data_IF_478578991421
#
_entry.id   IF_478578991421
#
_cell.length_a   1.000
_cell.length_b   1.000
_cell.length_c   1.000
_cell.angle_alpha   90.00
_cell.angle_beta   90.00
_cell.angle_gamma   90.00
#
_symmetry.space_group_name_H-M   'P 1'
#
loop_
_entity.id
_entity.type
_entity.pdbx_description
1 polymer ?
#
# COMPACT_ATOMS: atom_id res chain seq x y z
N UNK A 1 19.92 3.42 -17.64
CA UNK A 1 18.26 3.43 -17.95
C UNK A 1 17.69 3.62 -16.66
N UNK A 2 16.87 4.43 -16.70
CA UNK A 2 15.90 4.87 -15.39
C UNK A 2 14.85 3.48 -15.45
N UNK A 3 14.25 3.02 -13.88
CA UNK A 3 13.88 1.57 -13.79
C UNK A 3 12.57 3.09 -13.63
N UNK A 4 11.43 1.96 -14.98
CA UNK A 4 10.13 2.43 -15.35
C UNK A 4 8.98 2.55 -14.14
N UNK A 5 9.61 2.07 -13.19
CA UNK A 5 8.34 1.46 -12.09
C UNK A 5 8.74 1.81 -11.28
N UNK A 6 9.24 3.22 -10.68
CA UNK A 6 9.66 3.70 -9.60
C UNK A 6 8.34 3.82 -8.61
N UNK A 7 7.61 4.34 -9.37
CA UNK A 7 6.10 4.61 -8.87
C UNK A 7 4.99 3.55 -8.87
N UNK A 8 4.99 2.53 -9.24
CA UNK A 8 4.34 1.29 -9.19
C UNK A 8 4.14 0.11 -8.11
N UNK A 9 4.82 0.65 -7.60
CA UNK A 9 5.64 -0.24 -6.05
C UNK A 9 5.30 -1.47 -5.84
N UNK A 10 5.46 -2.05 -7.01
CA UNK A 10 5.15 -3.24 -7.18
C UNK A 10 6.90 -3.98 -7.34
N UNK A 11 7.59 -3.63 -7.26
CA UNK A 11 9.17 -4.59 -7.73
C UNK A 11 9.19 -5.24 -6.13
N UNK A 12 9.69 -6.27 -6.76
CA UNK A 12 10.54 -7.30 -5.49
C UNK A 12 11.73 -6.33 -5.54
N UNK A 13 11.85 -5.69 -4.88
CA UNK A 13 13.14 -4.56 -3.80
C UNK A 13 14.35 -5.28 -4.22
N UNK A 14 15.51 -5.15 -4.45
CA UNK A 14 17.08 -5.29 -4.42
C UNK A 14 17.28 -5.47 -3.45
N UNK A 15 17.81 -6.39 -3.09
CA UNK A 15 19.20 -6.60 -1.62
C UNK A 15 19.00 -5.36 -0.78
N UNK A 16 19.69 -4.57 -1.97
CA UNK A 16 20.64 -2.84 -1.64
C UNK A 16 18.99 -2.19 -1.41
N UNK A 17 17.75 -2.30 -1.88
CA UNK A 17 16.56 -1.33 -1.78
C UNK A 17 15.61 -2.03 -0.44
N UNK A 18 15.85 -3.35 -0.17
CA UNK A 18 15.22 -3.47 1.28
C UNK A 18 16.23 -3.33 2.65
N UNK A 19 17.40 -3.07 2.01
CA UNK A 19 18.55 -2.66 3.27
C UNK A 19 18.04 -0.92 3.65
N UNK A 20 18.10 -0.03 2.46
CA UNK A 20 17.76 1.65 2.43
C UNK A 20 16.60 1.51 3.15
N UNK A 21 15.94 0.42 2.51
CA UNK A 21 14.10 0.57 3.17
C UNK A 21 13.98 0.57 4.50
N UNK A 22 14.42 -0.19 5.56
CA UNK A 22 14.81 -1.48 6.53
C UNK A 22 15.37 -0.02 7.32
N UNK A 23 16.60 0.59 6.74
CA UNK A 23 17.21 1.99 7.64
C UNK A 23 16.65 3.31 7.74
N UNK A 24 15.40 3.80 6.69
CA UNK A 24 15.15 4.62 7.42
C UNK A 24 13.18 4.92 7.71
N UNK A 25 12.80 3.23 8.14
CA UNK A 25 11.94 2.91 8.35
C UNK A 25 11.81 2.92 9.89
N UNK A 26 10.29 3.45 10.11
CA UNK A 26 10.20 4.11 12.20
C UNK A 26 10.09 2.66 12.80
N UNK A 27 10.82 2.76 13.63
CA UNK A 27 10.93 1.90 14.67
C UNK A 27 9.70 1.63 16.07
N UNK A 28 9.30 3.16 16.51
CA UNK A 28 8.60 3.60 17.40
C UNK A 28 7.26 4.43 16.82
N UNK A 29 6.37 4.08 17.58
CA UNK A 29 5.31 5.36 17.70
C UNK A 29 5.33 6.70 17.54
N UNK A 30 7.03 7.05 18.44
CA UNK A 30 7.01 8.48 18.51
C UNK A 30 8.00 8.43 16.66
N UNK A 31 8.41 7.74 16.20
CA UNK A 31 9.29 8.10 15.24
C UNK A 31 7.98 8.47 13.87
N UNK A 32 7.07 7.52 13.90
CA UNK A 32 5.98 7.34 12.99
C UNK A 32 4.77 8.65 12.23
N UNK A 33 5.15 9.30 11.13
CA UNK A 33 4.57 10.32 11.31
C UNK A 33 3.37 10.09 10.24
N UNK A 34 2.26 11.24 10.58
CA UNK A 34 0.74 10.87 9.76
C UNK A 34 -0.29 9.30 10.61
N UNK A 35 -1.28 9.39 9.90
CA UNK A 35 -2.50 8.45 10.47
C UNK A 35 -2.49 8.70 11.92
N UNK A 36 -3.11 10.16 12.51
CA UNK A 36 -3.00 10.43 13.71
C UNK A 36 -4.36 9.52 14.27
N UNK A 37 -5.33 9.72 14.16
CA UNK A 37 -6.47 9.27 14.52
C UNK A 37 -6.22 7.77 14.90
N UNK A 38 -5.40 7.17 13.76
CA UNK A 38 -4.90 5.22 13.70
C UNK A 38 -4.05 5.30 15.03
N UNK A 39 -3.23 6.14 15.21
CA UNK A 39 -1.79 6.09 16.01
C UNK A 39 -2.68 6.66 17.65
N UNK A 40 -3.40 7.39 17.56
CA UNK A 40 -3.77 7.34 19.31
C UNK A 40 -4.62 6.60 20.22
N UNK A 41 -5.73 5.62 18.61
CA UNK A 41 -6.22 4.84 19.37
C UNK A 41 -5.39 3.46 19.12
N UNK A 42 -4.87 3.07 18.44
CA UNK A 42 -3.71 2.24 18.66
C UNK A 42 -2.22 1.85 20.17
N UNK A 43 -2.06 3.02 20.16
CA UNK A 43 -1.35 3.44 22.10
C UNK A 43 -2.28 3.18 22.81
N UNK A 44 -3.35 3.67 22.35
CA UNK A 44 -4.51 3.12 24.06
C UNK A 44 -4.58 1.41 24.19
N UNK A 45 -4.86 1.18 22.80
CA UNK A 45 -4.95 -0.59 23.05
C UNK A 45 -4.10 -1.55 23.47
N UNK A 46 -3.15 -0.69 22.71
CA UNK A 46 -1.29 -1.60 23.15
C UNK A 46 -1.33 -1.06 24.64
N UNK A 47 -1.05 0.12 24.86
CA UNK A 47 -1.28 0.37 26.71
C UNK A 47 -2.00 -0.70 27.47
N UNK A 48 -3.16 -0.41 27.22
CA UNK A 48 -4.06 -1.45 27.67
C UNK A 48 -4.06 -2.89 27.72
N UNK A 49 -3.49 -3.29 26.29
CA UNK A 49 -3.20 -4.84 26.07
C UNK A 49 -1.70 -5.59 27.39
N UNK A 50 -0.84 -4.82 27.57
CA UNK A 50 -0.01 -4.58 28.18
C UNK A 50 0.26 -4.52 29.65
N UNK A 51 -1.09 -3.87 30.07
CA UNK A 51 -1.42 -3.22 31.63
C UNK A 51 -2.46 -4.44 32.25
N UNK A 52 -3.28 -5.26 31.31
CA UNK A 52 -3.27 -6.85 31.97
C UNK A 52 -2.79 -7.75 31.45
N UNK A 53 -1.50 -7.77 30.98
CA UNK A 53 -0.75 -8.80 30.49
C UNK A 53 -1.48 -10.14 29.88
N UNK A 54 -2.12 -9.31 28.84
CA UNK A 54 -2.85 -10.01 27.93
C UNK A 54 -2.09 -10.13 26.68
N UNK A 55 -2.51 -10.68 25.44
CA UNK A 55 -2.30 -10.60 23.98
C UNK A 55 -3.14 -9.20 23.35
N UNK A 56 -2.89 -8.35 22.62
CA UNK A 56 -3.36 -7.47 22.02
C UNK A 56 -4.41 -7.84 21.00
N UNK A 57 -5.66 -7.56 20.82
CA UNK A 57 -6.38 -7.85 19.97
C UNK A 57 -6.60 -8.50 18.51
N UNK A 58 -6.58 -8.96 17.43
CA UNK A 58 -6.03 -8.99 16.17
C UNK A 58 -6.43 -7.66 15.45
N UNK A 59 -5.69 -7.71 14.77
CA UNK A 59 -5.46 -6.05 13.60
C UNK A 59 -5.57 -6.50 12.43
N UNK A 60 -6.66 -5.38 11.93
CA UNK A 60 -6.25 -5.62 10.01
C UNK A 60 -5.96 -3.59 9.73
N UNK A 61 -4.89 -4.19 9.26
CA UNK A 61 -4.22 -2.77 8.45
C UNK A 61 -5.12 -2.96 6.80
N UNK A 62 -5.88 -1.69 6.63
CA UNK A 62 -6.54 -1.96 4.77
C UNK A 62 -5.90 -0.47 4.25
N UNK A 63 -5.60 -0.23 2.79
CA UNK A 63 -5.89 0.58 2.30
C UNK A 63 -4.45 0.90 1.25
N UNK A 64 -4.15 1.14 0.36
CA UNK A 64 -3.58 1.67 -0.99
C UNK A 64 -1.64 0.95 -0.21
N UNK A 65 -1.63 0.50 -1.44
CA UNK A 65 0.17 0.36 -1.27
C UNK A 65 1.21 1.24 -0.37
N UNK A 66 2.32 0.76 0.11
CA UNK A 66 3.27 1.94 0.18
C UNK A 66 3.01 3.04 1.45
N UNK A 67 1.82 2.83 2.12
CA UNK A 67 1.27 3.44 3.54
C UNK A 67 1.80 3.41 4.87
N UNK A 68 2.54 2.81 4.97
CA UNK A 68 3.40 1.82 5.92
C UNK A 68 2.80 1.00 6.92
N UNK A 69 1.53 0.08 6.00
CA UNK A 69 0.81 -1.22 6.62
C UNK A 69 2.15 -2.33 7.34
N UNK A 70 2.92 -2.70 6.86
CA UNK A 70 4.56 -3.36 7.42
C UNK A 70 5.03 -2.96 8.59
N UNK A 71 5.08 -1.64 8.53
CA UNK A 71 6.07 -0.72 9.53
C UNK A 71 5.20 -0.97 10.58
N UNK A 72 3.75 -0.36 10.62
CA UNK A 72 2.46 -0.63 11.85
C UNK A 72 2.68 -1.35 12.31
N UNK A 73 3.05 -2.94 11.77
CA UNK A 73 2.96 -4.18 12.23
C UNK A 73 4.12 -4.24 12.90
N UNK A 74 5.58 -3.85 12.55
CA UNK A 74 6.88 -4.07 13.72
C UNK A 74 6.47 -3.32 14.33
N UNK A 75 6.00 -1.94 13.86
CA UNK A 75 5.95 -0.72 15.77
C UNK A 75 4.79 -1.61 16.55
N UNK A 76 4.01 -1.98 16.49
CA UNK A 76 2.92 -2.70 17.17
C UNK A 76 3.49 -3.78 18.12
N UNK A 77 4.89 -4.75 17.17
CA UNK A 77 5.15 -5.53 18.21
C UNK A 77 6.79 -4.74 18.62
N UNK A 78 7.13 -3.93 18.48
CA UNK A 78 7.73 -3.43 19.52
C UNK A 78 7.07 -2.57 20.20
N UNK A 79 6.21 -1.83 20.46
CA UNK A 79 5.82 -1.48 21.26
C UNK A 79 4.74 -2.43 22.91
N UNK A 80 4.75 -3.96 22.09
CA UNK A 80 4.38 -4.83 22.70
C UNK A 80 5.63 -5.35 23.47
N UNK A 81 6.59 -5.04 22.90
CA UNK A 81 8.11 -5.86 23.84
C UNK A 81 8.01 -7.06 23.32
N UNK A 82 7.39 -7.57 22.18
CA UNK A 82 7.41 -9.02 21.92
C UNK A 82 8.21 -9.41 20.62
N UNK A 83 7.98 -10.66 20.59
CA UNK A 83 8.78 -11.01 18.71
C UNK A 83 7.25 -11.00 17.43
N UNK A 84 7.81 -10.87 16.64
CA UNK A 84 7.07 -10.79 15.79
C UNK A 84 7.54 -11.53 14.17
N UNK A 85 6.83 -12.54 14.21
CA UNK A 85 6.85 -13.11 12.93
C UNK A 85 6.28 -12.82 11.70
N UNK A 86 6.86 -12.58 10.20
CA UNK A 86 6.27 -12.35 9.22
C UNK A 86 6.27 -13.07 8.14
N UNK A 87 5.01 -13.21 7.54
CA UNK A 87 4.95 -13.79 6.16
C UNK A 87 4.10 -13.11 5.32
N UNK A 88 3.86 -13.43 4.21
CA UNK A 88 2.32 -13.19 3.53
C UNK A 88 1.61 -14.36 2.72
N UNK A 89 0.24 -14.11 2.44
CA UNK A 89 -0.62 -14.76 2.33
C UNK A 89 -0.56 -15.89 1.13
N UNK A 90 0.37 -15.37 0.03
CA UNK A 90 0.77 -16.58 -0.99
C UNK A 90 2.29 -17.32 -0.36
N UNK A 91 2.52 -16.87 0.52
CA UNK A 91 3.36 -18.17 1.05
C UNK A 91 2.93 -19.01 1.56
N UNK A 92 1.65 -18.69 2.18
CA UNK A 92 0.89 -20.09 3.38
C UNK A 92 -0.11 -20.56 2.14
N UNK A 93 0.26 -21.48 1.73
CA UNK A 93 -0.17 -22.63 0.42
C UNK A 93 -1.26 -23.52 0.94
N UNK A 94 -0.97 -24.43 2.21
CA UNK A 94 -1.72 -25.35 2.74
C UNK A 94 -1.44 -25.26 4.24
N UNK A 95 -2.85 -25.95 5.23
CA UNK A 95 -2.73 -25.61 6.38
C UNK A 95 -1.50 -26.22 7.05
N UNK A 96 -0.80 -26.94 6.78
CA UNK A 96 0.41 -27.38 7.93
C UNK A 96 1.36 -26.36 8.10
N UNK A 97 1.41 -25.14 6.78
CA UNK A 97 2.36 -23.84 6.73
C UNK A 97 2.22 -23.18 7.60
N UNK A 98 0.33 -23.08 8.12
CA UNK A 98 0.18 -22.08 8.98
C UNK A 98 0.62 -22.85 10.56
N UNK A 99 0.00 -23.73 10.72
CA UNK A 99 0.20 -24.33 11.45
C UNK A 99 1.95 -24.28 12.09
N UNK A 100 3.01 -24.88 11.23
CA UNK A 100 4.05 -24.60 11.72
C UNK A 100 4.40 -23.17 12.18
N UNK A 101 4.47 -21.76 11.31
CA UNK A 101 3.88 -20.65 11.95
C UNK A 101 3.40 -20.43 13.17
N UNK A 102 1.93 -20.73 13.62
CA UNK A 102 1.43 -20.82 14.86
C UNK A 102 2.28 -21.02 15.98
N UNK A 103 2.28 -22.64 15.86
CA UNK A 103 2.86 -23.25 16.63
C UNK A 103 4.42 -22.58 17.52
N UNK A 104 5.14 -22.13 16.42
CA UNK A 104 6.48 -21.44 17.10
C UNK A 104 6.35 -20.16 17.29
N UNK A 105 5.42 -19.67 17.95
CA UNK A 105 4.92 -18.18 18.73
C UNK A 105 5.08 -18.28 20.18
N UNK A 106 5.91 -17.63 20.34
CA UNK A 106 5.66 -17.45 21.94
C UNK A 106 4.57 -17.00 22.57
N UNK A 107 4.37 -16.51 23.74
CA UNK A 107 3.06 -16.14 24.94
C UNK A 107 3.50 -14.63 24.39
N UNK A 108 2.02 -14.42 23.37
CA UNK A 108 2.04 -12.96 23.14
C UNK A 108 2.64 -12.22 21.99
N UNK A 109 3.20 -13.11 20.95
CA UNK A 109 4.28 -12.68 19.93
C UNK A 109 3.21 -11.88 18.81
N UNK A 110 3.67 -11.19 18.03
CA UNK A 110 3.19 -11.15 17.00
C UNK A 110 2.71 -11.72 15.86
N UNK A 111 2.14 -12.25 15.04
CA UNK A 111 1.99 -13.13 13.77
C UNK A 111 1.83 -11.71 12.75
N UNK A 112 2.52 -11.32 11.74
CA UNK A 112 2.03 -10.60 10.91
C UNK A 112 1.81 -11.47 9.34
N UNK A 113 0.70 -11.14 8.90
CA UNK A 113 0.47 -11.71 7.51
C UNK A 113 0.21 -10.22 6.31
N UNK A 114 0.94 -10.03 5.38
CA UNK A 114 0.75 -9.39 4.10
C UNK A 114 0.30 -10.17 3.18
N UNK A 115 -0.71 -9.25 2.62
CA UNK A 115 -1.58 -9.66 1.43
C UNK A 115 -2.71 -10.79 1.79
N UNK A 116 -2.79 -10.67 3.43
CA UNK A 116 -3.97 -11.70 4.00
C UNK A 116 -4.90 -12.26 2.86
N UNK A 117 -5.59 -11.00 2.38
CA UNK A 117 -6.69 -11.76 1.35
C UNK A 117 -6.32 -12.50 0.22
N UNK A 118 -4.88 -13.42 0.17
CA UNK A 118 -4.64 -13.85 -1.00
C UNK A 118 -4.37 -15.49 -0.50
N UNK A 119 -4.86 -15.61 1.06
CA UNK A 119 -4.82 -16.90 1.84
C UNK A 119 -6.14 -17.44 1.22
N UNK A 120 -6.02 -19.06 0.86
CA UNK A 120 -7.09 -20.10 0.21
C UNK A 120 -8.00 -20.30 1.55
N UNK A 121 -9.02 -20.34 0.59
CA UNK A 121 -10.47 -20.15 1.67
C UNK A 121 -9.96 -21.55 3.23
N UNK A 122 -9.56 -22.95 2.61
CA UNK A 122 -8.71 -23.88 3.67
C UNK A 122 -8.27 -23.34 4.88
N UNK A 123 -7.17 -22.19 4.23
CA UNK A 123 -6.01 -21.83 5.38
C UNK A 123 -6.73 -20.63 6.15
N UNK A 124 -7.90 -19.88 5.45
CA UNK A 124 -8.89 -19.16 6.26
C UNK A 124 -9.30 -19.99 7.45
N UNK A 125 -9.93 -20.79 7.25
CA UNK A 125 -10.83 -21.76 7.81
C UNK A 125 -10.19 -22.13 9.18
N UNK A 126 -8.84 -22.65 9.39
CA UNK A 126 -7.58 -23.32 10.34
C UNK A 126 -7.50 -21.86 10.86
N UNK A 127 -7.02 -20.81 10.24
CA UNK A 127 -6.89 -19.21 11.44
C UNK A 127 -8.04 -18.91 12.32
N UNK A 128 -9.33 -19.49 11.18
CA UNK A 128 -10.42 -18.80 12.60
C UNK A 128 -10.58 -19.62 13.91
N UNK A 129 -10.56 -21.22 14.13
CA UNK A 129 -10.18 -21.50 15.33
C UNK A 129 -9.25 -20.95 15.97
N UNK A 130 -7.38 -20.28 15.25
CA UNK A 130 -6.32 -20.16 16.07
C UNK A 130 -6.46 -18.67 16.09
N UNK A 131 -7.18 -17.91 15.85
CA UNK A 131 -7.61 -16.81 16.18
C UNK A 131 -8.80 -16.50 17.45
N UNK A 132 -9.74 -17.54 17.23
CA UNK A 132 -10.84 -17.34 18.59
C UNK A 132 -10.47 -18.29 20.08
N UNK A 133 -9.97 -19.34 19.65
CA UNK A 133 -9.76 -20.35 20.54
C UNK A 133 -8.50 -20.78 20.52
N UNK A 134 -7.25 -19.88 20.39
CA UNK A 134 -6.00 -20.35 20.10
C UNK A 134 -5.56 -21.78 20.05
N UNK A 135 -6.34 -22.53 19.28
CA UNK A 135 -6.12 -23.94 19.05
C UNK A 135 -6.50 -23.85 17.17
N UNK A 136 -5.90 -25.01 16.67
CA UNK A 136 -5.75 -25.97 15.49
C UNK A 136 -5.46 -27.04 15.51
N UNK A 137 -6.60 -27.61 15.03
CA UNK A 137 -6.84 -28.98 14.83
C UNK A 137 -6.84 -29.59 13.38
N UNK A 138 -5.39 -30.42 13.62
CA UNK A 138 -4.59 -30.86 12.04
C UNK A 138 -4.76 -32.46 11.40
N UNK A 139 -5.73 -32.45 10.41
CA UNK A 139 -5.40 -33.59 9.78
C UNK A 139 -3.97 -34.66 9.48
N UNK A 140 -3.90 -35.92 10.16
CA UNK A 140 -2.78 -36.30 9.86
C UNK A 140 -3.15 -37.46 8.76
N UNK A 141 -4.12 -37.94 7.99
CA UNK A 141 -4.11 -38.93 7.35
C UNK A 141 -5.02 -38.25 6.36
N UNK A 142 -5.64 -38.43 5.38
CA UNK A 142 -6.93 -38.98 4.37
C UNK A 142 -7.64 -39.97 4.26
N UNK A 143 -8.71 -39.99 4.18
CA UNK A 143 -9.35 -41.28 4.06
C UNK A 143 -10.34 -41.81 5.24
N UNK A 144 -10.69 -42.68 4.82
CA UNK A 144 -11.62 -43.43 6.31
C UNK A 144 -11.29 -43.45 7.26
N UNK A 145 -9.72 -43.59 7.66
CA UNK A 145 -9.26 -43.43 8.74
C UNK A 145 -8.36 -42.37 9.44
N UNK A 146 -8.56 -41.24 8.74
CA UNK A 146 -8.22 -39.83 8.98
C UNK A 146 -8.55 -39.25 10.33
N UNK A 147 -7.23 -39.22 11.21
CA UNK A 147 -7.10 -38.59 12.35
C UNK A 147 -7.01 -37.09 12.48
N UNK A 148 -7.94 -36.47 13.61
CA UNK A 148 -7.12 -35.07 13.55
C UNK A 148 -6.79 -35.23 15.15
N UNK A 149 -5.63 -33.96 15.09
CA UNK A 149 -4.61 -33.87 16.05
C UNK A 149 -5.15 -32.20 16.46
N UNK A 150 -5.91 -32.21 18.22
CA UNK A 150 -5.79 -30.42 18.38
C UNK A 150 -4.55 -30.31 18.76
N UNK A 151 -4.12 -29.15 18.84
CA UNK A 151 -2.70 -28.30 18.87
C UNK A 151 -3.24 -26.72 19.38
N UNK A 152 -2.99 -27.00 21.26
CA UNK A 152 -3.33 -25.56 21.84
C UNK A 152 -2.05 -25.02 21.25
N UNK A 153 -2.02 -23.70 20.93
CA UNK A 153 -1.44 -22.48 20.70
C UNK A 153 -1.25 -21.67 21.85
N UNK A 154 -0.08 -20.84 21.90
CA UNK A 154 0.16 -19.93 23.00
C UNK A 154 -0.95 -18.38 22.37
N UNK A 155 -1.38 -17.66 23.63
CA UNK A 155 -2.14 -16.34 22.97
C UNK A 155 -1.27 -15.50 22.01
N UNK A 156 -1.58 -15.09 21.15
CA UNK A 156 -1.06 -14.42 19.97
C UNK A 156 -1.90 -12.93 19.72
N UNK A 157 -1.56 -12.42 19.07
CA UNK A 157 -1.87 -11.30 18.00
C UNK A 157 -1.73 -11.69 16.65
N UNK A 158 -2.75 -11.48 15.69
CA UNK A 158 -2.44 -11.65 14.62
C UNK A 158 -3.02 -10.12 14.00
N UNK A 159 -2.28 -9.96 12.91
CA UNK A 159 -1.84 -8.33 12.23
C UNK A 159 -1.75 -8.52 10.73
N UNK A 160 -3.33 -8.54 10.36
CA UNK A 160 -3.25 -8.83 8.93
C UNK A 160 -3.04 -7.38 8.10
N UNK A 161 -2.68 -7.51 6.93
CA UNK A 161 -2.65 -6.52 6.14
C UNK A 161 -3.08 -6.87 4.42
N UNK A 162 -3.77 -5.46 4.33
CA UNK A 162 -4.42 -5.89 2.48
C UNK A 162 -4.36 -5.07 1.64
N UNK A 163 -4.12 -4.62 0.64
CA UNK A 163 -4.84 -3.63 -0.26
C UNK A 163 -6.41 -3.89 -0.96
N UNK A 164 -7.24 -4.64 -0.25
CA UNK A 164 -8.27 -5.53 -1.00
C UNK A 164 -9.43 -6.07 -0.04
N UNK A 165 -9.51 -5.25 1.02
CA UNK A 165 -10.50 -5.49 2.37
C UNK A 165 -11.68 -6.31 1.61
N UNK A 166 -12.17 -5.66 0.46
CA UNK A 166 -13.27 -6.37 -0.10
C UNK A 166 -13.61 -8.12 -0.37
N UNK A 167 -12.27 -8.58 -0.39
CA UNK A 167 -11.55 -10.00 -0.99
C UNK A 167 -11.38 -10.75 -0.08
N UNK A 168 -11.73 -10.10 1.38
CA UNK A 168 -11.96 -10.58 2.79
C UNK A 168 -13.12 -11.46 2.95
N UNK A 169 -12.61 -12.83 3.54
CA UNK A 169 -14.42 -13.23 4.06
C UNK A 169 -14.77 -12.97 4.80
N UNK A 170 -16.23 -12.47 5.32
CA UNK A 170 -16.92 -12.05 6.35
C UNK A 170 -16.33 -12.92 7.72
N UNK A 171 -16.26 -14.31 7.87
CA UNK A 171 -15.52 -14.56 9.18
C UNK A 171 -14.53 -14.12 9.55
N UNK A 172 -13.49 -14.45 8.40
CA UNK A 172 -12.08 -13.66 8.91
C UNK A 172 -11.84 -11.99 8.65
N UNK A 173 -13.12 -11.36 8.75
CA UNK A 173 -13.55 -10.23 8.76
C UNK A 173 -13.93 -9.57 10.00
N UNK A 174 -14.65 -10.44 10.98
CA UNK A 174 -15.19 -10.36 12.01
C UNK A 174 -14.70 -10.37 12.79
N UNK A 175 -13.20 -11.41 12.61
CA UNK A 175 -12.73 -11.88 13.76
C UNK A 175 -11.30 -10.60 13.85
N UNK A 176 -11.38 -10.18 13.28
CA UNK A 176 -10.46 -8.66 13.94
C UNK A 176 -11.01 -7.72 14.19
N UNK A 177 -10.92 -6.99 15.38
CA UNK A 177 -11.40 -6.30 16.73
C UNK A 177 -11.07 -5.01 16.59
N UNK A 178 -9.67 -4.67 15.83
CA UNK A 178 -9.25 -3.67 15.50
C UNK A 178 -8.90 -3.59 14.15
N UNK A 179 -9.72 -2.41 13.56
CA UNK A 179 -9.67 -2.15 11.65
C UNK A 179 -9.52 -0.91 11.48
N UNK A 180 -7.90 -0.75 10.85
CA UNK A 180 -7.88 0.58 10.68
C UNK A 180 -7.43 0.61 9.26
N UNK A 181 -7.92 1.39 8.60
CA UNK A 181 -7.78 2.17 7.15
C UNK A 181 -6.75 3.30 7.20
N UNK A 182 -5.99 3.06 6.65
CA UNK A 182 -4.61 3.68 6.12
C UNK A 182 -5.07 4.52 5.23
N UNK A 183 -4.99 5.92 5.24
CA UNK A 183 -5.14 6.76 3.83
C UNK A 183 -3.75 7.76 3.34
N UNK A 184 -3.80 8.09 2.49
CA UNK A 184 -3.20 8.72 1.29
C UNK A 184 -2.53 9.93 2.67
N UNK A 185 -1.09 10.06 2.43
CA UNK A 185 -0.26 11.87 3.35
C UNK A 185 -0.74 12.69 2.32
N UNK A 186 -0.84 13.75 3.40
CA UNK A 186 -0.87 14.90 2.15
C UNK A 186 1.10 15.42 2.18
N UNK A 187 1.14 16.61 1.30
CA UNK A 187 2.24 17.14 1.38
C UNK A 187 3.34 17.34 2.49
N UNK A 188 2.72 18.04 3.47
CA UNK A 188 3.21 18.42 4.53
C UNK A 188 3.52 17.29 5.44
N UNK A 189 3.23 16.19 5.63
CA UNK A 189 3.26 15.05 6.34
C UNK A 189 4.05 14.12 5.57
N UNK A 190 4.40 14.32 3.82
CA UNK A 190 5.73 13.50 3.46
C UNK A 190 6.49 14.36 3.27
N UNK A 191 6.74 15.86 3.54
CA UNK A 191 7.78 16.62 3.69
C UNK A 191 8.57 16.46 4.66
N UNK A 192 7.88 16.36 6.04
CA UNK A 192 8.39 15.84 7.24
C UNK A 192 9.02 14.31 7.20
N UNK A 193 8.50 13.67 6.75
CA UNK A 193 9.21 11.85 6.41
C UNK A 193 10.17 11.81 5.74
N UNK A 194 10.03 13.14 4.55
CA UNK A 194 11.46 13.14 3.79
C UNK A 194 12.38 14.05 4.24
N UNK A 195 12.21 14.84 5.64
CA UNK A 195 13.37 15.47 5.91
C UNK A 195 13.89 14.63 6.63
N UNK A 196 13.56 14.15 7.50
CA UNK A 196 13.85 12.74 8.60
C UNK A 196 14.63 11.27 7.92
N UNK A 197 14.11 11.20 6.96
CA UNK A 197 14.80 10.71 5.95
C UNK A 197 16.10 10.50 5.59
N UNK A 198 16.11 11.85 5.07
CA UNK A 198 17.49 12.68 4.86
C UNK A 198 18.28 12.88 5.77
N UNK A 199 18.15 13.38 6.76
CA UNK A 199 18.74 13.19 7.86
C UNK A 199 19.27 11.34 8.34
N UNK A 200 18.52 10.98 8.51
CA UNK A 200 18.79 9.58 8.27
C UNK A 200 20.02 9.02 7.58
N UNK A 201 19.78 9.46 6.28
CA UNK A 201 20.87 8.89 5.21
C UNK A 201 22.25 9.78 5.17
N UNK A 202 22.30 11.05 5.84
CA UNK A 202 22.91 11.99 5.75
C UNK A 202 23.03 12.68 4.73
N UNK A 203 21.82 12.86 4.19
CA UNK A 203 21.69 13.40 2.88
C UNK A 203 21.63 15.08 2.78
N UNK A 204 22.25 16.19 2.75
CA UNK A 204 21.73 17.53 2.72
C UNK A 204 20.46 17.94 1.68
N UNK A 205 19.23 18.30 1.96
CA UNK A 205 18.05 18.30 1.64
C UNK A 205 17.64 19.87 2.28
N UNK A 206 17.56 20.70 0.97
CA UNK A 206 16.51 22.04 1.14
C UNK A 206 15.04 21.89 1.37
N UNK A 207 14.70 22.68 2.55
CA UNK A 207 13.36 22.37 2.30
C UNK A 207 12.30 22.24 1.36
N UNK A 208 12.55 22.90 0.81
CA UNK A 208 12.06 23.32 -0.97
C UNK A 208 11.95 22.47 -1.61
N UNK A 209 13.31 21.57 -1.91
CA UNK A 209 13.33 20.60 -2.82
C UNK A 209 12.65 19.27 -1.50
N UNK A 210 12.66 19.31 -0.53
CA UNK A 210 11.77 18.07 0.00
C UNK A 210 10.19 18.24 -0.12
N UNK A 211 9.95 19.29 -0.07
CA UNK A 211 8.18 19.96 -0.27
C UNK A 211 7.76 19.54 -1.83
N UNK A 212 8.73 19.96 -3.10
CA UNK A 212 8.88 19.54 -4.23
C UNK A 212 8.09 18.07 -4.81
N UNK A 213 9.27 17.06 -4.06
CA UNK A 213 9.77 15.76 -4.27
C UNK A 213 8.31 15.25 -3.31
N UNK A 214 7.94 15.66 -1.92
CA UNK A 214 6.96 15.58 -1.50
C UNK A 214 5.04 15.22 -2.36
N UNK A 215 5.01 16.52 -2.87
CA UNK A 215 4.05 16.74 -3.96
C UNK A 215 3.95 16.71 -4.93
N UNK A 216 4.90 15.61 -5.71
CA UNK A 216 4.94 14.23 -6.72
C UNK A 216 4.96 12.79 -6.32
N UNK A 217 4.49 12.93 -4.63
CA UNK A 217 4.89 11.41 -4.58
C UNK A 217 3.08 10.59 -4.18
N UNK A 218 2.37 11.16 -4.42
CA UNK A 218 0.80 10.60 -4.74
C UNK A 218 0.76 10.06 -3.79
N UNK A 219 1.05 11.07 -2.18
CA UNK A 219 0.32 10.75 -1.06
C UNK A 219 1.40 9.38 -0.26
N UNK A 220 2.23 9.14 -0.99
CA UNK A 220 2.59 7.75 -0.34
C UNK A 220 4.11 7.71 -0.04
N UNK A 221 4.47 7.28 1.42
CA UNK A 221 5.91 6.75 2.03
C UNK A 221 6.76 6.51 1.23
N UNK A 222 6.23 5.42 0.36
CA UNK A 222 7.12 4.85 -0.42
C UNK A 222 7.81 5.46 -1.44
N UNK A 223 6.46 6.02 -2.39
CA UNK A 223 7.07 6.54 -3.84
C UNK A 223 8.02 7.97 -3.16
N UNK A 224 7.70 8.80 -2.56
CA UNK A 224 8.35 9.70 -1.56
C UNK A 224 9.81 9.63 -1.75
N UNK A 225 10.27 8.34 -0.36
CA UNK A 225 11.54 8.00 -0.39
C UNK A 225 12.14 7.16 -1.41
N UNK A 226 11.32 6.51 -2.25
CA UNK A 226 11.81 6.24 -3.58
C UNK A 226 12.60 6.92 -4.50
N UNK A 227 12.06 8.52 -4.67
CA UNK A 227 12.12 9.72 -5.01
C UNK A 227 12.87 9.92 -4.94
N UNK A 228 13.28 10.68 -3.35
CA UNK A 228 14.42 10.77 -2.88
C UNK A 228 15.94 10.16 -3.03
N UNK A 229 15.83 8.40 -2.91
CA UNK A 229 16.72 8.28 -3.27
C UNK A 229 17.03 8.26 -4.76
N UNK A 230 16.24 8.70 -5.97
CA UNK A 230 16.81 8.83 -7.03
C UNK A 230 17.41 10.29 -7.00
N UNK A 231 16.85 11.29 -6.64
CA UNK A 231 16.87 12.72 -6.51
C UNK A 231 18.67 12.87 -6.05
N UNK A 232 18.77 12.11 -4.80
CA UNK A 232 19.97 12.04 -4.46
C UNK A 232 21.32 11.56 -4.69
N UNK A 233 21.03 10.29 -5.83
CA UNK A 233 21.72 9.67 -6.86
C UNK A 233 22.21 10.90 -7.84
N UNK A 234 21.38 11.60 -8.24
CA UNK A 234 21.54 12.83 -8.83
C UNK A 234 22.30 14.07 -8.58
N UNK A 235 22.10 14.09 -7.38
CA UNK A 235 23.16 15.08 -6.33
C UNK A 235 24.38 14.36 -6.31
N UNK A 236 24.55 13.58 -6.31
CA UNK A 236 26.15 13.36 -5.88
C UNK A 236 26.84 13.34 -6.90
N UNK A 237 25.88 13.25 -8.32
CA UNK A 237 27.19 13.06 -9.42
C UNK A 237 27.23 14.51 -10.12
N UNK A 238 26.06 15.29 -9.88
CA UNK A 238 25.74 16.92 -10.65
C UNK A 238 25.95 17.98 -9.76
N UNK A 239 25.84 17.58 -8.52
CA UNK A 239 24.99 19.04 -7.18
C UNK A 239 26.35 18.80 -6.08
N UNK A 240 27.36 18.20 -6.15
CA UNK A 240 28.30 18.25 -4.62
C UNK A 240 27.67 17.52 -3.41
N UNK A 241 26.22 16.48 -3.68
CA UNK A 241 25.91 15.71 -2.87
C UNK A 241 24.69 16.68 -2.49
N UNK A 242 24.34 18.00 -2.58
CA UNK A 242 23.49 18.67 -2.14
C UNK A 242 22.30 18.76 -2.88
N UNK A 243 20.96 18.59 -2.34
CA UNK A 243 19.40 17.99 -2.66
C UNK A 243 18.85 19.71 -2.86
N UNK A 244 19.20 20.34 -3.41
CA UNK A 244 18.46 21.92 -3.83
C UNK A 244 17.28 21.49 -4.91
N UNK A 245 16.52 22.67 -5.24
CA UNK A 245 15.19 22.92 -6.11
C UNK A 245 16.19 22.69 -7.49
N UNK A 246 16.79 23.21 -7.68
CA UNK A 246 17.57 22.96 -8.99
C UNK A 246 18.10 21.61 -9.87
N UNK A 247 18.43 20.69 -9.00
CA UNK A 247 18.64 19.06 -8.84
C UNK A 247 17.34 18.70 -8.79
N UNK A 248 16.93 18.62 -8.03
CA UNK A 248 15.33 18.20 -7.49
C UNK A 248 14.46 18.26 -8.83
N UNK A 249 14.28 19.35 -9.57
CA UNK A 249 13.63 19.77 -10.70
C UNK A 249 14.20 18.80 -11.59
N UNK A 250 15.11 18.59 -12.26
CA UNK A 250 16.37 18.11 -12.97
C UNK A 250 16.36 16.56 -12.92
N UNK A 251 16.27 16.10 -11.51
CA UNK A 251 16.14 14.92 -11.62
C UNK A 251 14.86 14.16 -11.87
N UNK A 252 13.61 15.22 -11.65
CA UNK A 252 12.12 14.63 -10.98
C UNK A 252 11.98 14.32 -13.19
N UNK A 253 12.36 15.66 -13.75
CA UNK A 253 12.21 15.73 -15.43
C UNK A 253 12.88 14.48 -15.96
N UNK A 254 13.85 14.00 -15.57
CA UNK A 254 15.03 12.57 -15.95
C UNK A 254 14.05 11.53 -15.70
N UNK A 255 13.16 11.17 -14.37
CA UNK A 255 13.16 10.59 -14.50
C UNK A 255 11.27 10.43 -14.86
N UNK A 256 10.93 11.29 -15.97
CA UNK A 256 9.29 11.45 -16.37
C UNK A 256 8.52 11.26 -15.14
N UNK A 257 8.76 12.14 -14.03
CA UNK A 257 7.75 12.50 -12.99
C UNK A 257 7.15 14.05 -13.31
N UNK A 258 5.72 14.24 -13.74
CA UNK A 258 5.62 15.26 -13.90
C UNK A 258 5.08 16.53 -12.51
N UNK A 259 4.26 17.34 -12.75
CA UNK A 259 4.48 18.32 -11.79
C UNK A 259 2.77 17.72 -10.82
N UNK A 260 1.98 16.88 -11.26
CA UNK A 260 1.06 16.36 -10.64
C UNK A 260 1.38 14.76 -10.13
N UNK A 261 2.76 14.34 -10.23
CA UNK A 261 3.26 13.09 -9.56
C UNK A 261 3.05 11.70 -10.87
N UNK A 262 2.12 12.16 -12.08
CA UNK A 262 2.02 11.60 -12.74
C UNK A 262 3.75 10.98 -13.60
N UNK A 263 3.22 9.62 -13.80
CA UNK A 263 4.69 8.63 -14.94
C UNK A 263 4.08 8.72 -16.13
N UNK A 264 4.97 8.26 -16.85
CA UNK A 264 5.09 7.68 -18.36
C UNK A 264 3.79 6.81 -18.29
N UNK A 265 3.50 5.85 -17.62
CA UNK A 265 2.56 5.09 -17.56
C UNK A 265 0.98 5.85 -17.15
N UNK A 266 0.94 6.52 -16.40
CA UNK A 266 -0.22 7.61 -15.86
C UNK A 266 -0.55 8.00 -17.51
N UNK A 267 0.52 8.75 -17.89
CA UNK A 267 0.03 9.61 -19.37
C UNK A 267 -0.24 8.57 -20.35
N UNK A 268 0.26 7.37 -20.19
CA UNK A 268 -0.17 6.66 -21.30
C UNK A 268 -1.47 5.65 -21.11
N UNK A 269 -1.57 5.70 -19.91
CA UNK A 269 -3.43 5.53 -19.82
C UNK A 269 -4.42 6.33 -20.17
N UNK A 270 -4.26 7.57 -19.43
CA UNK A 270 -4.83 8.50 -19.80
C UNK A 270 -5.24 8.87 -21.79
N UNK A 271 -3.75 8.70 -22.06
CA UNK A 271 -3.56 9.01 -23.50
C UNK A 271 -4.80 7.90 -24.21
N UNK A 272 -4.56 6.82 -23.61
CA UNK A 272 -4.91 5.42 -24.51
C UNK A 272 -6.81 5.70 -24.63
N UNK A 273 -7.62 6.00 -23.27
CA UNK A 273 -8.50 6.72 -23.10
C UNK A 273 -9.44 7.78 -23.63
N UNK A 274 -8.14 8.73 -23.93
CA UNK A 274 -8.83 9.83 -24.51
C UNK A 274 -8.81 9.33 -26.47
N UNK A 275 -7.59 8.88 -26.40
CA UNK A 275 -7.28 8.84 -28.25
C UNK A 275 -7.91 7.45 -28.94
N UNK A 276 -7.77 6.34 -28.02
CA UNK A 276 -8.30 5.26 -28.54
C UNK A 276 -9.88 4.87 -28.22
N UNK A 277 -10.13 5.33 -27.32
CA UNK A 277 -11.77 5.26 -26.80
C UNK A 277 -12.65 6.86 -26.30
N UNK A 278 -11.96 7.55 -26.96
CA UNK A 278 -12.77 9.01 -26.92
C UNK A 278 -13.35 9.47 -25.76
N UNK A 279 -12.22 8.84 -24.85
CA UNK A 279 -12.56 9.49 -23.10
C UNK A 279 -13.64 8.63 -22.37
N UNK A 280 -13.91 7.66 -23.28
CA UNK A 280 -14.81 6.71 -22.29
C UNK A 280 -15.93 6.49 -22.73
N UNK A 281 -17.19 5.48 -21.93
CA UNK A 281 -16.52 4.84 -20.69
C UNK A 281 -15.53 3.17 -21.04
N UNK A 282 -15.20 2.47 -20.53
CA UNK A 282 -13.85 1.50 -21.40
C UNK A 282 -13.64 0.35 -19.63
N UNK A 283 -13.34 -0.59 -20.13
CA UNK A 283 -13.17 -1.58 -19.33
C UNK A 283 -11.64 -1.46 -19.00
N UNK A 284 -11.29 -1.87 -17.36
CA UNK A 284 -9.99 -2.02 -16.91
C UNK A 284 -9.38 -3.14 -18.16
N UNK A 285 -9.65 -4.17 -18.51
CA UNK A 285 -9.01 -5.35 -19.51
C UNK A 285 -8.60 -4.82 -20.78
N UNK A 286 -9.36 -3.87 -21.31
CA UNK A 286 -9.14 -2.84 -22.58
C UNK A 286 -8.26 -2.08 -22.31
N UNK A 287 -8.06 -1.06 -21.73
CA UNK A 287 -7.13 -0.20 -21.24
C UNK A 287 -5.60 -1.20 -21.08
N UNK A 288 -5.90 -1.96 -20.01
CA UNK A 288 -4.37 -2.48 -19.74
C UNK A 288 -3.87 -3.72 -21.33
N UNK A 289 -4.64 -4.24 -21.76
CA UNK A 289 -4.18 -4.53 -23.27
C UNK A 289 -3.65 -3.27 -24.12
N UNK A 290 -4.38 -2.28 -23.94
CA UNK A 290 -3.78 -1.37 -24.87
C UNK A 290 -2.43 -0.72 -24.78
N UNK A 291 -2.34 -0.70 -23.28
CA UNK A 291 -1.13 0.15 -22.43
C UNK A 291 0.28 -1.34 -22.51
N UNK A 292 -0.37 -2.35 -22.88
CA UNK A 292 0.66 -3.55 -22.70
C UNK A 292 1.28 -4.18 -21.31
N UNK A 293 -0.05 -3.69 -20.26
CA UNK A 293 0.63 -3.85 -18.84
C UNK A 293 -1.01 -5.07 -18.59
N UNK A 294 -1.10 -5.35 -17.21
CA UNK A 294 -1.82 -6.46 -16.47
C UNK A 294 -3.31 -5.45 -16.49
N UNK A 295 -4.21 -6.19 -16.15
CA UNK A 295 -5.10 -5.79 -15.59
C UNK A 295 -5.51 -5.30 -14.33
N UNK A 296 -5.09 -6.17 -13.10
CA UNK A 296 -4.59 -6.59 -11.90
C UNK A 296 -3.63 -4.98 -11.44
N UNK A 297 -2.57 -4.76 -12.40
CA UNK A 297 -1.67 -3.82 -12.04
C UNK A 297 -2.02 -2.73 -12.10
N UNK A 298 -3.32 -2.10 -13.20
CA UNK A 298 -3.63 -1.08 -12.87
C UNK A 298 -4.57 -0.71 -12.52
N UNK A 299 -5.58 -1.32 -11.81
CA UNK A 299 -6.48 -1.28 -10.62
C UNK A 299 -6.06 -1.37 -9.23
N UNK A 300 -4.44 -1.70 -8.97
CA UNK A 300 -4.01 -1.76 -7.85
C UNK A 300 -2.99 -0.46 -7.40
N UNK A 301 -2.32 -0.03 -8.49
CA UNK A 301 -1.50 0.77 -9.12
C UNK A 301 -1.63 2.10 -9.61
N UNK A 302 -2.00 2.20 -10.41
CA UNK A 302 -2.43 3.38 -11.63
C UNK A 302 -3.78 3.72 -10.80
N UNK A 303 -4.66 3.43 -11.13
CA UNK A 303 -6.12 3.95 -10.93
C UNK A 303 -6.64 4.27 -9.53
N UNK A 304 -6.13 4.40 -8.46
CA UNK A 304 -6.49 4.52 -7.40
C UNK A 304 -6.28 6.22 -7.34
N UNK A 305 -4.75 6.34 -7.46
CA UNK A 305 -4.48 7.63 -7.65
C UNK A 305 -4.92 8.09 -9.02
N UNK A 306 -5.27 8.19 -10.07
CA UNK A 306 -5.86 9.14 -11.01
C UNK A 306 -7.22 8.96 -11.23
N UNK A 307 -8.29 8.49 -10.27
CA UNK A 307 -9.39 8.59 -9.45
C UNK A 307 -9.33 9.78 -8.24
N UNK A 308 -8.42 9.48 -7.25
CA UNK A 308 -8.13 10.44 -5.97
C UNK A 308 -8.17 11.62 -6.79
N UNK A 309 -7.26 11.92 -7.59
CA UNK A 309 -6.63 13.02 -8.33
C UNK A 309 -7.25 13.89 -9.32
N UNK A 310 -8.95 12.74 -9.50
CA UNK A 310 -9.72 13.38 -10.26
C UNK A 310 -9.04 13.41 -12.18
N UNK A 311 -8.17 12.20 -12.55
CA UNK A 311 -8.45 12.64 -13.67
C UNK A 311 -9.18 11.72 -14.51
N UNK A 312 -9.17 10.62 -13.81
CA UNK A 312 -10.35 9.40 -14.06
C UNK A 312 -11.68 9.32 -13.45
N UNK A 313 -12.64 8.76 -13.60
CA UNK A 313 -14.22 8.33 -12.74
C UNK A 313 -14.33 6.92 -13.24
N UNK A 314 -15.04 6.20 -12.35
CA UNK A 314 -15.19 4.68 -12.32
C UNK A 314 -17.01 4.76 -12.59
N UNK A 315 -17.34 4.26 -13.83
CA UNK A 315 -18.36 4.47 -14.11
C UNK A 315 -19.14 2.60 -14.22
N UNK A 316 -20.16 2.47 -13.76
CA UNK A 316 -20.81 1.01 -14.35
C UNK A 316 -20.67 0.52 -15.38
N UNK A 317 -19.85 1.08 -16.35
CA UNK A 317 -19.78 0.68 -18.12
C UNK A 317 -18.14 0.99 -18.12
N UNK A 318 -17.54 1.13 -16.83
CA UNK A 318 -15.74 1.21 -17.35
C UNK A 318 -15.37 2.77 -16.64
N UNK A 319 -14.36 3.22 -17.31
CA UNK A 319 -13.92 4.16 -16.47
C UNK A 319 -13.73 5.34 -17.93
N UNK A 320 -13.76 6.57 -17.27
CA UNK A 320 -13.61 7.83 -17.96
C UNK A 320 -12.96 8.76 -17.79
N UNK A 321 -11.99 9.43 -18.58
CA UNK A 321 -11.59 10.65 -18.15
C UNK A 321 -11.96 12.17 -17.80
N UNK A 322 -11.64 12.75 -17.03
CA UNK A 322 -12.40 14.16 -16.68
C UNK A 322 -11.66 15.04 -17.39
N UNK A 323 -12.21 16.56 -17.30
CA UNK A 323 -11.60 17.52 -18.16
C UNK A 323 -10.34 17.51 -17.63
N UNK A 324 -9.95 17.54 -16.23
CA UNK A 324 -8.38 17.42 -15.95
C UNK A 324 -8.00 17.12 -16.55
N UNK A 325 -8.14 15.67 -17.25
CA UNK A 325 -7.11 14.81 -17.79
C UNK A 325 -6.76 15.45 -19.29
N UNK A 326 -8.30 15.61 -19.66
CA UNK A 326 -7.99 16.54 -21.25
C UNK A 326 -7.01 17.68 -20.96
N UNK A 327 -7.07 18.66 -20.12
CA UNK A 327 -6.08 19.86 -19.87
C UNK A 327 -4.87 19.50 -19.43
N UNK A 328 -4.60 18.55 -18.85
CA UNK A 328 -3.19 17.80 -18.20
C UNK A 328 -2.88 17.67 -19.97
N UNK A 329 -3.19 17.10 -20.76
CA UNK A 329 -2.65 16.65 -21.70
C UNK A 329 -2.54 17.68 -23.38
N UNK A 330 -3.14 18.51 -22.60
CA UNK A 330 -3.23 19.67 -23.49
C UNK A 330 -4.26 19.13 -24.67
N UNK A 331 -5.02 18.38 -24.46
CA UNK A 331 -6.26 18.22 -25.75
C UNK A 331 -7.63 18.73 -25.27
N UNK A 332 -8.45 19.32 -26.28
CA UNK A 332 -10.02 19.65 -25.94
C UNK A 332 -10.93 18.44 -25.53
N UNK A 333 -11.39 18.52 -24.49
CA UNK A 333 -12.70 17.20 -24.22
C UNK A 333 -13.58 17.41 -25.70
N UNK A 334 -14.44 16.41 -26.23
CA UNK A 334 -15.24 16.55 -27.13
C UNK A 334 -16.45 17.00 -26.56
N UNK A 335 -16.75 17.90 -27.82
CA UNK A 335 -18.14 18.62 -26.74
C UNK A 335 -19.16 17.64 -27.06
N UNK A 336 -19.94 17.65 -25.55
CA UNK A 336 -21.04 16.60 -25.68
C UNK A 336 -22.17 17.86 -25.97
N UNK A 337 -22.46 17.00 -27.10
CA UNK A 337 -23.64 17.66 -27.43
C UNK A 337 -25.06 18.45 -26.62
N UNK A 338 -25.27 19.03 -26.14
CA UNK A 338 -26.11 19.73 -25.20
C UNK A 338 -27.59 18.51 -26.26
N UNK A 339 -27.89 17.92 -25.78
CA UNK A 339 -29.46 16.73 -25.99
C UNK A 339 -30.10 18.11 -25.33
N UNK A 340 -30.84 19.00 -27.00
CA UNK A 340 -31.46 19.53 -27.21
C UNK A 340 -33.21 19.14 -26.45
N UNK A 341 -33.35 19.63 -25.35
CA UNK A 341 -34.90 18.76 -25.21
C UNK A 341 -35.52 19.43 -26.31
N UNK A 342 -35.81 18.07 -26.44
CA UNK A 342 -37.29 17.77 -28.06
C UNK A 342 -38.47 17.97 -27.25
N UNK A 343 -38.95 19.10 -26.46
CA UNK A 343 -40.34 19.67 -26.28
C UNK A 343 -39.91 21.27 -26.48
N UNK A 344 -40.30 21.54 -27.77
CA UNK A 344 -40.63 22.77 -28.54
C UNK A 344 -42.52 22.66 -28.29
N UNK A 345 -43.03 22.97 -27.58
CA UNK A 345 -44.60 23.91 -27.62
C UNK A 345 -45.25 23.91 -29.00
N UNK A 346 -46.29 22.60 -29.59
CA UNK A 346 -47.25 23.90 -29.78
C UNK A 346 -48.49 22.76 -29.08
#
# INVERSE_FOLDING_TARGET
MANPNLLSGKETLTATEKEFENNIRPQGIDEFTGQAQLIENLVIFIRAAKLRGEALDHVLFHGPPGLGKTTLSRIVANELGVSIKETSGPVIEKPGDLAGLLTSLGPRDVLFIDEIHRLSTVVEEYLYSAMEDYRIDIMIDSGPSARSIQINLNPFTLVGATTRSGLLTAPLLSRFAIKSRLEYYNAETLKNILLRSAEILKAEITTEAAGEIARRSRGTPRIANGLLRRVRDFAQVLNDSQIDMGITQHALRALNVDEHGLDEMDNRILSAIIEKFKGGPVGITTIATSVGEEPGTLEEVYEPFLIQEGFIKRTPRGREVTEKAYAHLGKTPPMHGTTGTLFGLT
#
